data_IF_832048903663
#
_entry.id   IF_832048903663
#
_cell.length_a   1.000
_cell.length_b   1.000
_cell.length_c   1.000
_cell.angle_alpha   90.00
_cell.angle_beta   90.00
_cell.angle_gamma   90.00
#
_symmetry.space_group_name_H-M   'P 1'
#
loop_
_entity.id
_entity.type
_entity.pdbx_description
1 polymer ?
#
# COMPACT_ATOMS: atom_id res chain seq x y z
N UNK A 1 -3.30 -1.24 11.33
CA UNK A 1 -2.78 -2.02 10.14
C UNK A 1 -3.01 -3.47 10.26
N UNK A 2 -3.47 -3.93 9.06
CA UNK A 2 -4.05 -5.26 8.68
C UNK A 2 -2.78 -6.23 7.99
N UNK A 3 -2.97 -7.52 7.94
CA UNK A 3 -2.61 -8.19 7.10
C UNK A 3 -2.88 -9.65 6.70
N UNK A 4 -3.04 -9.79 5.68
CA UNK A 4 -3.71 -10.95 5.11
C UNK A 4 -2.74 -12.00 4.30
N UNK A 5 -2.78 -12.73 4.42
CA UNK A 5 -1.92 -14.17 2.84
C UNK A 5 -2.63 -13.84 1.71
N UNK A 6 -2.16 -13.93 0.33
CA UNK A 6 -1.99 -13.55 -0.66
C UNK A 6 -3.18 -14.28 -0.95
N UNK A 7 -3.32 -16.00 -0.43
CA UNK A 7 -4.07 -16.91 -0.80
C UNK A 7 -6.01 -15.84 -0.17
N UNK A 8 -5.89 -14.96 1.13
CA UNK A 8 -7.07 -14.61 0.89
C UNK A 8 -7.42 -13.21 0.51
N UNK A 9 -6.10 -12.79 0.13
CA UNK A 9 -6.60 -11.03 -0.67
C UNK A 9 -7.05 -11.59 -1.74
N UNK A 10 -6.79 -12.59 -2.34
CA UNK A 10 -7.37 -12.79 -3.58
C UNK A 10 -8.79 -13.11 -3.73
N UNK A 11 -9.05 -14.29 -2.29
CA UNK A 11 -10.60 -14.28 -2.65
C UNK A 11 -11.37 -13.08 -1.97
N UNK A 12 -11.15 -11.91 -2.03
CA UNK A 12 -11.75 -10.60 -1.10
C UNK A 12 -11.41 -9.61 -2.32
N UNK A 13 -10.89 -9.45 -3.13
CA UNK A 13 -9.81 -8.46 -3.67
C UNK A 13 -10.71 -7.09 -3.61
N UNK A 14 -12.30 -6.83 -3.94
CA UNK A 14 -12.54 -5.82 -3.85
C UNK A 14 -12.97 -5.34 -2.45
N UNK A 15 -13.61 -6.15 -1.40
CA UNK A 15 -13.80 -6.24 0.04
C UNK A 15 -13.18 -5.69 0.98
N UNK A 16 -11.61 -6.17 0.08
CA UNK A 16 -10.61 -5.75 0.73
C UNK A 16 -9.98 -4.43 0.58
N UNK A 17 -9.95 -4.27 -0.52
CA UNK A 17 -9.74 -2.39 -1.65
C UNK A 17 -11.00 -1.63 -0.65
N UNK A 18 -12.28 -1.61 -0.66
CA UNK A 18 -13.20 -1.20 0.24
C UNK A 18 -12.46 -0.59 1.37
N UNK A 19 -12.12 -1.90 1.77
CA UNK A 19 -12.27 -1.78 3.60
C UNK A 19 -10.77 -0.41 3.48
N UNK A 20 -9.81 -0.85 3.10
CA UNK A 20 -8.62 -0.20 3.25
C UNK A 20 -8.77 1.32 2.49
N UNK A 21 -9.54 1.72 1.89
CA UNK A 21 -9.97 2.97 1.78
C UNK A 21 -10.89 3.57 2.50
N UNK A 22 -11.95 2.82 3.23
CA UNK A 22 -13.19 3.28 3.95
C UNK A 22 -12.71 3.49 5.21
N UNK A 23 -11.73 2.57 5.59
CA UNK A 23 -11.05 2.89 7.22
C UNK A 23 -9.73 3.67 7.20
N UNK A 24 -9.66 4.02 6.09
CA UNK A 24 -7.95 4.56 6.30
C UNK A 24 -6.66 3.92 6.68
N UNK A 25 -6.99 2.39 6.39
CA UNK A 25 -6.01 1.81 7.10
C UNK A 25 -5.44 0.68 6.27
N UNK A 26 -3.71 0.89 6.13
CA UNK A 26 -3.21 -0.01 5.23
C UNK A 26 -3.30 -1.89 5.63
N UNK A 27 -3.24 -2.70 4.73
CA UNK A 27 -3.38 -3.78 4.34
C UNK A 27 -1.93 -4.41 3.86
N UNK A 28 -1.21 -5.25 4.60
CA UNK A 28 -0.19 -5.93 4.75
C UNK A 28 -0.82 -7.35 3.73
N UNK A 29 0.03 -7.64 2.14
CA UNK A 29 -0.27 -8.44 2.06
C UNK A 29 0.80 -9.58 2.10
N UNK A 30 0.47 -10.65 2.62
CA UNK A 30 1.63 -11.68 3.09
C UNK A 30 1.99 -12.44 1.49
N UNK A 31 3.34 -13.28 1.17
CA UNK A 31 3.23 -13.85 -0.34
C UNK A 31 4.43 -15.23 0.50
N UNK A 32 3.81 -16.23 -0.20
CA UNK A 32 4.36 -17.55 -0.06
C UNK A 32 5.95 -17.19 -0.62
N UNK A 33 6.67 -18.82 -0.02
CA UNK A 33 7.72 -18.97 -0.60
C UNK A 33 9.09 -17.83 -0.49
N UNK A 34 8.94 -17.05 0.62
CA UNK A 34 9.89 -15.90 1.02
C UNK A 34 9.79 -15.12 0.57
N UNK A 35 9.17 -14.55 -0.72
CA UNK A 35 9.04 -13.34 -1.59
C UNK A 35 8.54 -12.22 -0.18
N UNK A 36 8.64 -11.61 -0.95
CA UNK A 36 8.68 -9.87 -0.70
C UNK A 36 7.07 -9.45 -0.51
N UNK A 37 6.73 -9.33 1.06
CA UNK A 37 5.10 -8.49 1.21
C UNK A 37 5.07 -7.61 0.88
N UNK A 38 4.06 -6.92 0.35
CA UNK A 38 3.52 -5.69 -0.05
C UNK A 38 2.99 -4.90 0.99
N UNK A 39 1.74 -3.65 0.35
CA UNK A 39 1.00 -2.97 1.25
C UNK A 39 0.49 -2.54 0.03
N UNK A 40 -1.16 -2.66 0.24
CA UNK A 40 -2.05 -2.03 -0.44
C UNK A 40 -2.65 -0.81 0.73
N UNK A 41 -2.77 0.09 -0.12
CA UNK A 41 -2.79 1.11 0.55
C UNK A 41 -3.33 2.65 -0.36
N UNK A 42 -4.55 3.23 0.03
CA UNK A 42 -5.46 4.35 -0.77
C UNK A 42 -4.53 5.22 -1.18
N UNK A 43 -4.59 5.41 -2.46
CA UNK A 43 -3.80 6.45 -3.23
C UNK A 43 -4.07 8.07 -1.84
N UNK A 44 -4.99 8.14 -1.84
CA UNK A 44 -5.04 9.59 -1.01
C UNK A 44 -3.94 9.15 0.37
N UNK A 45 -3.87 8.23 0.80
CA UNK A 45 -3.13 7.90 2.08
C UNK A 45 -1.45 7.97 1.17
N UNK A 46 -1.37 7.24 0.10
CA UNK A 46 0.15 6.88 -0.51
C UNK A 46 0.65 8.55 -0.32
N UNK A 47 -0.24 9.24 -0.91
CA UNK A 47 -0.04 10.39 -1.66
C UNK A 47 -0.03 11.80 -0.16
N UNK A 48 -0.18 11.66 1.08
CA UNK A 48 -0.12 12.17 1.61
C UNK A 48 1.37 11.73 2.59
N UNK A 49 1.47 10.27 2.25
CA UNK A 49 3.20 9.80 3.21
C UNK A 49 3.91 9.78 2.46
N UNK A 50 3.84 10.52 0.91
CA UNK A 50 4.93 11.26 -0.24
C UNK A 50 5.33 12.48 0.58
N UNK A 51 4.20 13.22 0.41
CA UNK A 51 4.58 14.23 0.98
C UNK A 51 4.82 15.30 2.42
N UNK A 52 4.59 14.12 3.65
CA UNK A 52 5.24 13.94 4.52
C UNK A 52 7.20 13.77 4.16
N UNK A 53 7.30 12.50 3.78
CA UNK A 53 8.13 12.19 2.99
C UNK A 53 9.53 13.33 2.36
N UNK A 54 8.86 13.63 1.63
CA UNK A 54 9.76 14.53 0.77
C UNK A 54 9.94 16.06 1.19
N UNK A 55 9.48 16.48 2.36
CA UNK A 55 9.78 17.28 2.90
C UNK A 55 11.61 17.67 2.84
N UNK A 56 12.34 16.71 2.69
CA UNK A 56 13.58 16.91 2.14
C UNK A 56 13.99 16.44 0.75
N UNK A 57 14.29 15.47 0.53
CA UNK A 57 14.70 16.28 -1.21
C UNK A 57 14.66 14.79 -1.81
N UNK A 58 14.03 14.15 -1.68
CA UNK A 58 14.00 12.85 -2.27
C UNK A 58 12.80 12.95 -3.62
N UNK A 59 12.74 14.40 -3.79
CA UNK A 59 11.57 14.49 -4.90
C UNK A 59 11.88 13.85 -6.74
N UNK A 60 13.10 13.75 -6.69
CA UNK A 60 13.61 13.37 -7.61
C UNK A 60 13.18 11.83 -7.87
N UNK A 61 13.82 11.38 -7.21
CA UNK A 61 13.09 9.83 -7.03
C UNK A 61 11.65 9.78 -7.03
N UNK A 62 10.89 10.81 -6.56
CA UNK A 62 9.58 10.24 -6.57
C UNK A 62 8.81 10.26 -8.22
N UNK A 63 9.42 11.34 -8.62
CA UNK A 63 9.03 11.45 -9.63
C UNK A 63 9.17 10.40 -11.38
N UNK A 64 11.03 10.34 -10.68
CA UNK A 64 10.43 8.65 -11.55
C UNK A 64 10.16 7.69 -11.62
N UNK A 65 9.46 7.56 -10.20
CA UNK A 65 8.47 6.40 -9.53
C UNK A 65 7.48 6.88 -10.16
N UNK A 66 6.82 8.05 -10.71
CA UNK A 66 5.51 7.95 -10.93
C UNK A 66 5.36 7.72 -12.58
N UNK A 67 6.36 7.43 -13.00
CA UNK A 67 6.01 7.17 -14.01
C UNK A 67 6.02 5.55 -14.47
#
# INVERSE_FOLDING_TARGET
>A
MRAKSISEFRKNIAADIDAVVSDMEPLIVTRTGGKEPVVVVSLAEFESWKETLHLSSAQANVERLAR
#
